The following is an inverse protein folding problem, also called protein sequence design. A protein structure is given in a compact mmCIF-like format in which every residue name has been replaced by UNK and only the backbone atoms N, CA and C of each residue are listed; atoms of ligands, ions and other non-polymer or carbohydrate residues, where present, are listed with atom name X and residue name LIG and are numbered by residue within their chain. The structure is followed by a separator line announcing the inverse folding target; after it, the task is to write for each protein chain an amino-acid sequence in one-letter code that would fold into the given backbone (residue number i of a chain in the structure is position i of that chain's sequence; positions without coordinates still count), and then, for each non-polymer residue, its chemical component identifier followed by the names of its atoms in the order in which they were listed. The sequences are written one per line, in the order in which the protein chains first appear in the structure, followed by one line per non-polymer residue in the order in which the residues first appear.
data_IF_775439592081
#
_entry.id   IF_775439592081
#
_cell.length_a   1.000
_cell.length_b   1.000
_cell.length_c   1.000
_cell.angle_alpha   90.00
_cell.angle_beta   90.00
_cell.angle_gamma   90.00
#
_symmetry.space_group_name_H-M   'P 1'
#
loop_
_entity.id
_entity.type
_entity.pdbx_description
1 polymer ?
#
# COMPACT_ATOMS: atom_id res chain seq x y z
N UNK A 1 12.03 -20.71 -76.65
CA UNK A 1 11.60 -19.19 -75.98
C UNK A 1 10.86 -19.85 -74.83
N UNK A 2 9.91 -20.32 -74.41
CA UNK A 2 9.06 -20.37 -73.39
C UNK A 2 9.23 -20.73 -72.27
N UNK A 3 10.80 -21.54 -71.90
CA UNK A 3 11.02 -21.85 -70.77
C UNK A 3 12.30 -20.44 -70.61
N UNK A 4 12.93 -19.87 -70.85
CA UNK A 4 13.44 -18.44 -70.92
C UNK A 4 12.78 -17.20 -70.65
N UNK A 5 11.31 -17.51 -70.98
CA UNK A 5 10.11 -16.22 -70.71
C UNK A 5 9.57 -16.41 -69.29
N UNK A 6 9.56 -17.98 -68.76
CA UNK A 6 9.28 -18.15 -67.79
C UNK A 6 9.90 -18.21 -66.43
N UNK A 7 11.52 -18.21 -66.58
CA UNK A 7 12.72 -18.19 -65.97
C UNK A 7 12.83 -16.87 -65.56
N UNK A 8 12.65 -15.60 -66.42
CA UNK A 8 12.52 -14.61 -66.56
C UNK A 8 11.68 -13.68 -65.16
N UNK A 9 10.51 -14.01 -65.58
CA UNK A 9 9.10 -14.17 -64.69
C UNK A 9 9.36 -14.02 -63.39
N UNK A 10 9.67 -15.75 -63.04
CA UNK A 10 10.07 -16.34 -62.14
C UNK A 10 11.18 -15.16 -61.12
N UNK A 11 12.36 -14.74 -61.96
CA UNK A 11 13.36 -14.09 -61.68
C UNK A 11 12.98 -12.61 -61.02
N UNK A 12 12.20 -11.78 -61.42
CA UNK A 12 11.44 -10.75 -61.34
C UNK A 12 10.74 -10.88 -60.05
N UNK A 13 9.72 -12.25 -60.11
CA UNK A 13 8.48 -12.24 -59.01
C UNK A 13 9.68 -12.18 -57.49
N UNK A 14 10.87 -13.06 -57.68
CA UNK A 14 11.70 -13.14 -56.49
C UNK A 14 12.28 -11.98 -56.42
N UNK A 15 13.35 -10.89 -56.88
CA UNK A 15 13.23 -9.42 -57.01
C UNK A 15 12.23 -8.81 -56.25
N UNK A 16 10.78 -8.67 -56.46
CA UNK A 16 9.92 -8.04 -55.86
C UNK A 16 10.10 -8.35 -54.49
N UNK A 17 9.75 -9.55 -54.30
CA UNK A 17 9.42 -10.46 -53.33
C UNK A 17 10.94 -9.66 -52.30
N UNK A 18 11.92 -10.11 -52.71
CA UNK A 18 13.19 -9.77 -52.01
C UNK A 18 13.03 -7.98 -51.84
N UNK A 19 13.07 -7.21 -52.55
CA UNK A 19 13.24 -5.78 -52.27
C UNK A 19 11.47 -5.99 -51.78
N UNK A 20 10.39 -6.11 -50.92
CA UNK A 20 9.06 -6.26 -50.07
C UNK A 20 9.47 -6.37 -48.98
N UNK A 21 10.38 -7.60 -48.54
CA UNK A 21 11.11 -8.21 -47.46
C UNK A 21 12.25 -7.46 -46.86
N UNK A 22 13.11 -6.43 -48.20
CA UNK A 22 13.94 -5.69 -47.09
C UNK A 22 13.49 -4.19 -46.95
N UNK A 23 12.31 -3.67 -47.87
CA UNK A 23 11.51 -2.62 -47.24
C UNK A 23 11.13 -2.94 -45.96
N UNK A 24 10.31 -4.39 -45.92
CA UNK A 24 9.69 -4.53 -43.90
C UNK A 24 10.70 -4.45 -43.15
N UNK A 25 12.21 -5.20 -43.12
CA UNK A 25 13.11 -5.07 -42.58
C UNK A 25 13.84 -4.05 -41.69
N UNK A 26 13.66 -3.08 -43.09
CA UNK A 26 13.97 -1.50 -43.06
C UNK A 26 13.17 -0.91 -41.79
N UNK A 27 11.88 -1.01 -42.07
CA UNK A 27 10.94 -0.59 -41.35
C UNK A 27 10.84 -1.06 -39.34
N UNK A 28 10.98 -2.15 -39.73
CA UNK A 28 11.43 -3.09 -37.84
C UNK A 28 12.59 -2.46 -37.29
N UNK A 29 14.33 -2.29 -38.21
CA UNK A 29 15.00 -2.11 -37.60
C UNK A 29 15.11 -0.46 -37.22
N UNK A 30 14.56 0.51 -37.87
CA UNK A 30 14.74 1.81 -37.67
C UNK A 30 13.32 2.07 -36.27
N UNK A 31 12.37 0.84 -36.66
CA UNK A 31 11.23 1.13 -34.83
C UNK A 31 12.02 0.47 -34.00
N UNK A 32 12.83 -0.67 -33.88
CA UNK A 32 13.91 -1.07 -32.91
C UNK A 32 14.78 0.26 -32.92
N UNK A 33 15.60 1.08 -33.82
CA UNK A 33 15.90 2.39 -33.01
C UNK A 33 15.43 3.47 -32.38
N UNK A 34 14.13 4.02 -33.20
CA UNK A 34 13.37 4.35 -32.34
C UNK A 34 12.94 3.76 -30.70
N UNK A 35 12.82 2.97 -30.93
CA UNK A 35 12.20 2.60 -29.41
C UNK A 35 13.23 2.42 -28.23
N UNK A 36 14.82 1.97 -28.81
CA UNK A 36 16.06 1.87 -27.99
C UNK A 36 16.13 3.64 -27.73
N UNK A 37 15.95 4.34 -28.42
CA UNK A 37 16.21 6.06 -28.01
C UNK A 37 15.15 6.20 -27.06
N UNK A 38 13.92 5.89 -27.12
CA UNK A 38 12.92 5.92 -26.40
C UNK A 38 13.45 5.06 -24.72
N UNK A 39 13.88 4.16 -24.88
CA UNK A 39 14.15 3.47 -23.81
C UNK A 39 15.37 4.66 -23.18
N UNK A 40 16.21 5.15 -23.81
CA UNK A 40 17.64 5.63 -23.47
C UNK A 40 17.00 7.23 -23.10
N UNK A 41 15.58 8.16 -23.21
CA UNK A 41 15.45 9.19 -22.40
C UNK A 41 15.58 9.20 -21.18
N UNK A 42 15.41 10.22 -20.30
CA UNK A 42 15.34 10.46 -19.18
C UNK A 42 14.40 9.60 -18.37
N UNK A 43 12.95 9.46 -19.45
CA UNK A 43 11.74 9.57 -18.70
C UNK A 43 11.93 7.84 -18.80
N UNK A 44 12.36 6.95 -19.19
CA UNK A 44 12.48 5.53 -19.05
C UNK A 44 14.02 5.04 -18.34
N UNK A 45 15.30 5.98 -18.56
CA UNK A 45 16.05 5.30 -18.24
C UNK A 45 16.38 4.35 -16.65
N UNK A 46 15.81 5.51 -16.18
CA UNK A 46 15.97 4.97 -14.19
C UNK A 46 14.80 4.63 -14.04
N UNK A 47 14.06 4.27 -14.19
CA UNK A 47 12.69 4.01 -14.37
C UNK A 47 12.28 3.07 -13.50
N UNK A 48 13.00 1.84 -13.34
CA UNK A 48 12.71 0.66 -12.39
C UNK A 48 13.41 0.66 -11.50
N UNK A 49 14.53 1.87 -11.44
CA UNK A 49 15.14 1.89 -10.13
C UNK A 49 14.75 3.26 -9.25
N UNK A 50 13.84 4.15 -10.01
CA UNK A 50 13.07 5.02 -9.47
C UNK A 50 11.64 4.24 -8.71
N UNK A 51 11.14 3.38 -9.32
CA UNK A 51 9.72 2.57 -9.10
C UNK A 51 10.09 1.25 -7.68
N UNK A 52 11.62 1.48 -7.94
CA UNK A 52 12.03 0.78 -6.54
C UNK A 52 12.12 0.98 -5.53
N UNK A 53 12.68 2.41 -5.27
CA UNK A 53 12.76 3.14 -4.84
C UNK A 53 11.74 3.73 -4.20
N UNK A 54 10.79 4.01 -4.77
CA UNK A 54 9.00 4.70 -4.62
C UNK A 54 8.65 3.21 -3.52
N UNK A 55 8.50 2.25 -4.41
CA UNK A 55 7.89 0.93 -3.72
C UNK A 55 8.11 0.55 -1.97
N UNK A 56 9.69 0.66 -2.20
CA UNK A 56 10.34 0.68 -0.59
C UNK A 56 9.71 1.92 0.30
N UNK A 57 9.75 3.16 -0.37
CA UNK A 57 9.04 3.98 0.65
C UNK A 57 7.80 3.98 1.16
N UNK A 58 6.63 3.54 -0.31
CA UNK A 58 5.42 3.21 0.08
C UNK A 58 5.09 1.75 1.27
N UNK A 59 5.31 0.76 0.88
CA UNK A 59 5.97 -0.43 1.88
C UNK A 59 6.01 0.33 2.91
N UNK A 60 7.21 0.80 3.67
CA UNK A 60 7.91 1.16 4.81
C UNK A 60 6.99 2.06 5.46
N UNK A 61 6.54 3.18 4.84
CA UNK A 61 5.26 4.35 5.41
C UNK A 61 3.73 3.22 5.95
N UNK A 62 3.79 2.60 4.83
CA UNK A 62 2.41 1.41 5.19
C UNK A 62 2.48 1.08 6.77
N UNK A 63 3.69 0.39 6.49
CA UNK A 63 4.13 -0.96 7.90
C UNK A 63 4.41 0.38 9.01
N UNK A 64 4.87 1.53 8.70
CA UNK A 64 5.17 2.57 10.29
C UNK A 64 3.68 2.94 10.67
N UNK A 65 2.70 3.10 9.48
CA UNK A 65 1.25 3.83 9.33
C UNK A 65 0.40 2.25 10.67
N UNK A 66 0.75 1.15 10.32
CA UNK A 66 -0.22 0.02 10.83
C UNK A 66 0.53 -0.22 12.49
N UNK A 67 1.48 0.15 12.57
CA UNK A 67 1.87 0.00 14.00
C UNK A 67 1.72 1.35 14.38
N UNK A 68 1.81 2.44 13.78
CA UNK A 68 1.40 3.40 15.03
C UNK A 68 0.06 2.77 15.49
N UNK A 69 -1.10 2.76 14.58
CA UNK A 69 -2.36 2.35 15.08
C UNK A 69 -2.59 1.22 15.61
N UNK A 70 -1.35 0.53 16.11
CA UNK A 70 -1.25 -0.37 16.57
C UNK A 70 -0.94 -0.30 18.23
N UNK A 71 0.14 0.66 18.37
CA UNK A 71 0.41 1.21 19.25
C UNK A 71 -0.67 1.93 20.39
N UNK A 72 -1.01 2.81 19.20
CA UNK A 72 -2.55 3.67 19.61
C UNK A 72 -3.15 3.09 20.42
N UNK A 73 -3.98 2.00 19.62
CA UNK A 73 -4.73 0.67 20.80
C UNK A 73 -4.12 0.49 21.56
N UNK A 74 -2.78 -0.03 21.77
CA UNK A 74 -2.14 -0.81 23.03
C UNK A 74 -2.04 0.29 24.32
N UNK A 75 -2.02 1.52 23.80
CA UNK A 75 -1.76 2.57 24.93
C UNK A 75 -3.07 2.97 25.20
N UNK A 76 -4.14 3.02 24.58
CA UNK A 76 -5.36 3.64 24.85
C UNK A 76 -6.23 2.23 25.91
N UNK A 77 -5.51 0.97 25.21
CA UNK A 77 -6.26 0.18 26.34
C UNK A 77 -5.53 0.13 27.96
N UNK A 78 -4.26 0.21 27.65
CA UNK A 78 -3.82 0.44 28.82
C UNK A 78 -3.58 1.68 29.78
N UNK A 79 -4.32 2.56 29.29
CA UNK A 79 -5.03 3.94 29.92
C UNK A 79 -6.39 3.69 30.38
N UNK A 80 -6.98 2.17 30.02
CA UNK A 80 -8.51 2.39 29.98
C UNK A 80 -8.05 1.31 31.44
N UNK A 81 -7.41 0.64 31.50
CA UNK A 81 -7.06 -0.43 32.45
C UNK A 81 -6.84 -0.04 33.87
N UNK A 82 -5.62 1.29 33.76
CA UNK A 82 -5.21 2.15 34.65
C UNK A 82 -6.22 2.69 35.11
N UNK A 83 -7.02 3.88 34.40
CA UNK A 83 -8.25 4.23 35.34
C UNK A 83 -9.03 3.59 35.91
N UNK A 84 -9.62 1.90 35.32
CA UNK A 84 -10.80 1.15 35.95
C UNK A 84 -9.93 1.02 37.28
N UNK A 85 -8.73 0.36 37.52
CA UNK A 85 -7.85 -0.12 38.38
C UNK A 85 -8.36 1.29 39.85
N UNK A 86 -7.33 2.47 39.19
CA UNK A 86 -7.54 4.12 39.93
C UNK A 86 -9.40 4.00 40.64
N UNK A 87 -9.88 3.65 39.73
CA UNK A 87 -11.16 4.21 40.05
C UNK A 87 -11.97 2.82 41.54
N UNK A 88 -11.20 1.78 41.02
CA UNK A 88 -11.70 0.54 42.31
C UNK A 88 -11.16 1.17 43.56
N UNK A 89 -9.56 1.31 43.35
CA UNK A 89 -9.12 1.44 44.15
C UNK A 89 -9.85 2.65 44.83
N UNK A 90 -10.27 3.94 44.45
CA UNK A 90 -10.81 5.12 45.30
C UNK A 90 -12.22 4.76 45.86
N UNK A 91 -12.81 3.94 45.01
CA UNK A 91 -14.10 3.46 45.39
C UNK A 91 -14.42 2.45 46.34
N UNK A 92 -12.93 1.62 46.56
CA UNK A 92 -12.76 0.97 48.19
C UNK A 92 -12.47 1.65 48.89
N UNK A 93 -11.89 2.88 49.35
CA UNK A 93 -11.73 3.95 50.34
C UNK A 93 -12.87 4.78 50.53
N UNK A 94 -13.52 4.87 49.40
CA UNK A 94 -14.90 5.48 49.72
C UNK A 94 -15.33 4.78 50.71
N UNK A 95 -15.65 3.59 50.07
CA UNK A 95 -16.77 2.45 50.84
C UNK A 95 -16.30 2.27 52.92
N UNK A 96 -15.19 2.40 52.60
CA UNK A 96 -14.60 2.54 53.74
C UNK A 96 -14.34 3.42 54.83
N UNK A 97 -14.56 4.75 54.43
CA UNK A 97 -14.97 5.87 54.99
C UNK A 97 -16.86 6.37 55.43
N UNK A 98 -17.78 5.66 54.02
CA UNK A 98 -19.36 5.81 54.41
C UNK A 98 -19.59 4.77 55.54
N UNK A 99 -18.93 3.25 56.06
CA UNK A 99 -18.92 2.82 56.57
C UNK A 99 -18.83 3.83 58.41
N UNK A 100 -17.39 4.45 58.23
CA UNK A 100 -17.35 5.10 59.32
C UNK A 100 -18.14 5.91 59.99
N UNK A 101 -18.28 6.87 58.84
CA UNK A 101 -18.79 7.94 58.83
C UNK A 101 -20.65 8.08 58.76
N UNK A 102 -21.49 7.31 58.09
CA UNK A 102 -22.78 7.37 57.72
C UNK A 102 -23.58 6.45 58.64
N UNK A 103 -24.29 6.50 59.62
CA UNK A 103 -24.92 5.73 60.61
C UNK A 103 -26.46 5.55 60.09
N UNK A 104 -27.16 5.60 59.22
CA UNK A 104 -28.59 5.66 58.57
C UNK A 104 -28.82 4.27 57.71
N UNK A 105 -29.46 3.41 58.14
CA UNK A 105 -29.96 2.48 57.64
C UNK A 105 -30.32 2.68 55.91
N UNK A 106 -30.40 3.67 55.24
CA UNK A 106 -31.55 4.06 54.24
C UNK A 106 -29.98 3.72 52.92
N UNK A 107 -28.73 3.82 53.31
CA UNK A 107 -27.49 4.09 52.05
C UNK A 107 -26.83 3.20 52.60
N UNK A 108 -26.56 1.52 51.79
CA UNK A 108 -25.69 1.09 51.96
C UNK A 108 -23.85 1.05 51.52
N UNK A 109 -24.01 1.90 50.57
CA UNK A 109 -22.28 2.28 50.07
C UNK A 109 -22.66 3.17 48.90
N UNK A 110 -21.71 3.95 48.48
CA UNK A 110 -21.56 5.30 48.01
C UNK A 110 -20.36 5.04 46.76
N UNK A 111 -20.34 4.69 45.21
CA UNK A 111 -19.72 4.62 44.44
C UNK A 111 -19.66 5.44 43.24
N UNK A 112 -17.99 5.98 43.00
CA UNK A 112 -17.94 6.38 41.48
C UNK A 112 -17.99 5.58 40.13
N UNK A 113 -18.90 5.77 39.43
CA UNK A 113 -18.75 5.08 38.38
C UNK A 113 -18.35 5.75 36.80
N UNK A 114 -17.21 5.01 36.57
CA UNK A 114 -16.52 5.29 35.11
C UNK A 114 -17.30 5.05 34.06
N UNK A 115 -18.30 5.79 33.41
CA UNK A 115 -18.63 5.26 32.11
C UNK A 115 -17.78 5.58 31.09
N UNK A 116 -17.42 4.45 30.12
CA UNK A 116 -17.17 4.84 28.92
C UNK A 116 -18.27 5.24 27.89
N UNK A 117 -18.52 6.05 27.40
CA UNK A 117 -19.40 6.05 26.22
C UNK A 117 -18.57 5.69 25.38
N UNK A 118 -18.76 4.18 24.41
CA UNK A 118 -18.04 3.80 23.74
C UNK A 118 -19.10 4.59 22.81
N UNK A 119 -18.56 6.09 22.06
CA UNK A 119 -18.46 6.77 20.82
C UNK A 119 -18.10 5.68 19.49
N UNK A 120 -19.94 4.76 18.96
CA UNK A 120 -20.06 4.53 17.76
C UNK A 120 -20.37 5.39 17.05
N UNK A 121 -19.38 5.83 16.52
CA UNK A 121 -19.17 6.42 15.54
C UNK A 121 -19.01 5.78 14.29
#
# INVERSE_FOLDING_TARGET
VEKLAKATRSKEKRVSEKSRIEGRWMEVVEKIRSLKRKLSTEEYKDVDEQFRVANIKYHTTELASKDIKRYYSAVEQALLKYHTVKIQEINKIIRELWLLTYKGEDISSIEIESGHETGTG
#
